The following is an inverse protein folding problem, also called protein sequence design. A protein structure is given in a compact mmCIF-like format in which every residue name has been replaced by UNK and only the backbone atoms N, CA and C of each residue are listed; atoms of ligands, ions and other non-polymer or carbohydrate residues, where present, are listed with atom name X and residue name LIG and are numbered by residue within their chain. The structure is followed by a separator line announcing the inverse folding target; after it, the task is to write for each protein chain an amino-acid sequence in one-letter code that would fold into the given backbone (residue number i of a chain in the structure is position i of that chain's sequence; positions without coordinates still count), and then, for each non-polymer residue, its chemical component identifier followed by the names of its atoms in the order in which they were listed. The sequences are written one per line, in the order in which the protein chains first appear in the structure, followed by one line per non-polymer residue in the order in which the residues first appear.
data_IF_779613293804
#
_entry.id   IF_779613293804
#
_cell.length_a   1.000
_cell.length_b   1.000
_cell.length_c   1.000
_cell.angle_alpha   90.00
_cell.angle_beta   90.00
_cell.angle_gamma   90.00
#
_symmetry.space_group_name_H-M   'P 1'
#
loop_
_entity.id
_entity.type
_entity.pdbx_description
1 polymer ?
#
# COMPACT_ATOMS: atom_id res chain seq x y z
N UNK A 1 14.04 4.12 10.06
CA UNK A 1 12.41 4.08 9.11
C UNK A 1 12.99 4.40 7.53
N UNK A 2 13.23 2.87 7.02
CA UNK A 2 13.47 3.74 5.25
C UNK A 2 12.74 4.35 4.29
N UNK A 3 12.83 5.92 3.99
CA UNK A 3 12.10 6.42 3.27
C UNK A 3 11.94 5.71 1.73
N UNK A 4 11.66 5.54 0.83
CA UNK A 4 11.43 5.81 -0.34
C UNK A 4 12.89 6.49 -0.83
N UNK A 5 14.18 6.05 -0.69
CA UNK A 5 15.34 6.85 -0.56
C UNK A 5 15.13 7.10 -1.99
N UNK A 6 15.71 8.56 -2.43
CA UNK A 6 16.35 9.00 -3.66
C UNK A 6 17.02 8.10 -4.44
N UNK A 7 18.12 6.89 -3.54
CA UNK A 7 18.93 6.01 -3.35
C UNK A 7 18.05 4.77 -4.13
N UNK A 8 16.83 4.94 -4.38
CA UNK A 8 16.11 2.96 -4.95
C UNK A 8 15.67 3.75 -6.34
N UNK A 9 15.24 2.53 -7.40
CA UNK A 9 14.97 2.48 -8.55
C UNK A 9 13.91 3.90 -9.06
N UNK A 10 13.74 5.31 -9.32
CA UNK A 10 12.98 6.06 -10.15
C UNK A 10 11.86 5.32 -10.51
N UNK A 11 11.92 4.66 -11.57
CA UNK A 11 11.02 4.35 -12.51
C UNK A 11 10.30 2.77 -11.29
N UNK A 12 10.96 2.00 -10.60
CA UNK A 12 10.37 1.18 -9.87
C UNK A 12 9.15 2.06 -8.56
N UNK A 13 9.52 3.33 -7.99
CA UNK A 13 8.64 4.20 -7.66
C UNK A 13 7.71 4.60 -8.06
N UNK A 14 8.04 5.41 -9.40
CA UNK A 14 6.81 5.78 -10.28
C UNK A 14 6.07 4.79 -10.45
N UNK A 15 6.17 3.53 -10.91
CA UNK A 15 5.09 2.42 -11.29
C UNK A 15 4.45 2.38 -10.00
N UNK A 16 5.06 2.33 -8.78
CA UNK A 16 4.08 1.49 -7.57
C UNK A 16 3.10 2.85 -7.48
N UNK A 17 4.02 3.88 -7.53
CA UNK A 17 2.84 5.55 -7.48
C UNK A 17 1.94 4.70 -8.43
N UNK A 18 1.67 4.70 -9.44
CA UNK A 18 0.81 4.77 -10.52
C UNK A 18 -0.49 3.89 -10.39
N UNK A 19 0.45 2.43 -9.77
CA UNK A 19 -0.84 1.39 -9.41
C UNK A 19 -1.09 1.68 -8.10
N UNK A 20 -0.83 2.01 -7.11
CA UNK A 20 -1.23 2.73 -6.03
C UNK A 20 -2.65 3.28 -5.87
N UNK A 21 -2.44 4.07 -7.02
CA UNK A 21 -3.44 5.42 -7.16
C UNK A 21 -4.31 4.99 -8.62
N UNK A 22 -4.10 3.60 -9.37
CA UNK A 22 -5.32 2.77 -9.86
C UNK A 22 -6.13 2.09 -8.93
N UNK A 23 -5.29 1.21 -7.78
CA UNK A 23 -5.95 0.97 -6.67
C UNK A 23 -6.80 2.04 -5.77
N UNK A 24 -6.70 2.82 -5.79
CA UNK A 24 -6.97 3.92 -5.29
C UNK A 24 -8.63 4.40 -5.35
N UNK A 25 -8.56 4.66 -7.14
CA UNK A 25 -9.76 4.99 -7.61
C UNK A 25 -10.38 3.82 -7.50
N UNK A 26 -10.09 2.43 -7.65
CA UNK A 26 -10.85 1.25 -7.57
C UNK A 26 -12.14 1.26 -6.03
N UNK A 27 -11.20 1.64 -5.35
CA UNK A 27 -11.41 1.57 -3.69
C UNK A 27 -12.54 2.69 -3.26
N UNK A 28 -12.22 4.01 -4.31
CA UNK A 28 -13.01 4.81 -4.10
C UNK A 28 -14.66 4.60 -5.22
N UNK A 29 -14.26 3.97 -5.91
CA UNK A 29 -15.22 3.20 -6.59
C UNK A 29 -16.40 2.21 -6.42
N UNK A 30 -16.00 2.30 -4.47
CA UNK A 30 -16.78 0.87 -4.05
C UNK A 30 -16.66 -0.53 -4.75
N UNK A 31 -15.84 -0.71 -5.60
CA UNK A 31 -15.45 -1.98 -6.04
C UNK A 31 -14.75 -2.71 -5.59
N UNK A 32 -13.65 -2.08 -4.36
CA UNK A 32 -12.76 -3.04 -3.29
C UNK A 32 -13.32 -3.44 -2.02
N UNK A 33 -13.76 -4.86 -2.28
CA UNK A 33 -14.13 -5.71 -0.97
C UNK A 33 -13.23 -6.15 -0.03
N UNK A 34 -11.94 -5.50 -0.50
CA UNK A 34 -10.45 -5.71 0.23
C UNK A 34 -10.29 -4.33 0.67
N UNK A 35 -10.48 -3.25 0.44
CA UNK A 35 -10.29 -2.06 1.07
C UNK A 35 -9.78 -2.22 3.25
N UNK A 36 -8.62 -2.24 2.87
CA UNK A 36 -8.49 -2.11 4.28
C UNK A 36 -8.67 -0.90 5.17
N UNK A 37 -9.39 -1.23 6.02
CA UNK A 37 -9.92 -0.08 6.98
C UNK A 37 -9.47 1.23 7.41
N UNK A 38 -7.69 0.77 7.28
CA UNK A 38 -7.10 2.20 7.39
C UNK A 38 -6.57 3.23 6.48
N UNK A 39 -7.01 2.44 4.74
CA UNK A 39 -6.96 3.04 3.90
C UNK A 39 -8.11 3.98 3.50
N UNK A 40 -9.32 3.53 4.21
CA UNK A 40 -10.42 4.54 3.93
C UNK A 40 -10.34 5.08 4.75
N UNK A 41 -10.32 5.07 6.11
CA UNK A 41 -9.86 6.09 7.69
C UNK A 41 -8.76 7.79 6.78
N UNK A 42 -7.33 6.74 6.18
CA UNK A 42 -6.70 7.63 5.69
C UNK A 42 -7.41 9.07 4.76
N UNK A 43 -8.14 8.36 3.37
CA UNK A 43 -8.65 8.47 2.51
C UNK A 43 -9.61 9.48 3.28
N UNK A 44 -10.39 9.52 4.07
CA UNK A 44 -11.05 10.87 4.78
C UNK A 44 -10.17 11.78 5.58
N UNK A 45 -9.22 11.55 5.80
CA UNK A 45 -8.11 12.56 6.77
C UNK A 45 -6.91 13.43 5.52
N UNK A 46 -6.87 12.83 4.24
CA UNK A 46 -5.67 13.17 3.41
C UNK A 46 -6.00 13.11 2.39
N UNK A 47 -5.35 14.24 0.95
CA UNK A 47 -5.52 14.20 -0.11
C UNK A 47 -4.94 13.22 -0.82
N UNK A 48 -5.96 12.51 -1.89
CA UNK A 48 -5.71 11.07 -2.43
C UNK A 48 -3.87 10.70 -2.47
N UNK A 49 -3.58 12.07 -3.60
CA UNK A 49 -2.21 11.63 -3.69
C UNK A 49 -1.10 11.32 -3.47
N UNK A 50 -1.38 11.65 -1.16
CA UNK A 50 -0.42 11.19 -0.20
C UNK A 50 -1.09 10.12 -0.13
N UNK A 51 -2.34 9.39 -0.19
CA UNK A 51 -2.68 8.03 0.24
C UNK A 51 -1.84 7.15 -0.42
N UNK A 52 -1.93 7.51 -1.65
CA UNK A 52 -1.57 6.57 -2.77
C UNK A 52 0.34 6.65 -2.85
N UNK A 53 0.53 7.36 -2.25
CA UNK A 53 2.53 7.60 -2.10
C UNK A 53 2.79 6.52 -1.04
N UNK A 54 1.47 6.75 0.25
CA UNK A 54 1.56 6.05 1.64
C UNK A 54 1.29 4.84 1.32
N UNK A 55 0.51 4.12 0.21
CA UNK A 55 0.12 2.68 0.06
C UNK A 55 0.91 2.22 -1.00
N UNK A 56 1.84 2.97 -1.89
CA UNK A 56 2.78 2.92 -2.91
C UNK A 56 4.65 2.32 -1.69
N UNK A 57 4.19 3.36 -0.78
CA UNK A 57 5.71 2.52 0.24
C UNK A 57 5.15 1.45 1.28
N UNK A 58 3.83 1.58 1.37
CA UNK A 58 3.80 0.07 2.08
C UNK A 58 3.55 -1.18 1.43
N UNK A 59 3.73 -1.18 -0.36
CA UNK A 59 3.71 -2.20 -0.81
C UNK A 59 4.98 -2.22 -0.97
N UNK A 60 6.00 -1.29 -1.38
CA UNK A 60 7.56 -1.47 -1.27
C UNK A 60 8.10 -1.92 -0.25
N UNK A 61 7.81 -1.62 1.28
CA UNK A 61 8.26 -2.15 2.05
C UNK A 61 7.55 -3.98 1.92
N UNK A 62 6.68 -4.60 1.60
CA UNK A 62 6.05 -5.88 1.84
C UNK A 62 6.99 -6.56 0.79
N UNK A 63 7.28 -5.63 -0.31
CA UNK A 63 8.14 -6.36 -1.51
C UNK A 63 9.05 -6.68 -1.42
N UNK A 64 9.62 -5.63 -0.44
CA UNK A 64 11.69 -5.73 -0.03
C UNK A 64 11.47 -6.96 1.05
N UNK A 65 10.71 -6.68 1.72
CA UNK A 65 10.82 -8.12 2.99
C UNK A 65 10.42 -9.62 2.26
N UNK A 66 10.06 -9.72 1.70
CA UNK A 66 9.72 -10.97 0.76
C UNK A 66 10.81 -11.56 -0.18
N UNK A 67 11.23 -10.22 -0.93
CA UNK A 67 12.36 -10.69 -1.48
C UNK A 67 13.52 -10.70 -0.28
N UNK A 68 13.68 -10.12 0.75
CA UNK A 68 15.30 -10.62 1.36
C UNK A 68 14.82 -11.71 2.31
N UNK A 69 13.40 -12.18 2.46
CA UNK A 69 13.39 -13.32 3.43
C UNK A 69 13.22 -14.66 2.74
N UNK A 70 12.62 -14.18 1.40
CA UNK A 70 12.31 -15.26 0.46
C UNK A 70 11.34 -16.30 1.16
N UNK A 71 10.24 -15.33 2.11
CA UNK A 71 9.04 -16.26 1.94
C UNK A 71 8.33 -15.84 1.19
N UNK A 72 6.71 -16.91 1.25
CA UNK A 72 5.77 -16.39 0.39
C UNK A 72 4.63 -15.25 0.84
N UNK A 73 4.02 -14.03 0.04
CA UNK A 73 3.19 -13.31 0.85
C UNK A 73 2.29 -14.31 1.54
N UNK A 74 2.46 -13.51 3.02
CA UNK A 74 1.20 -14.33 3.57
C UNK A 74 0.29 -12.84 3.74
N UNK A 75 -1.11 -13.25 3.56
CA UNK A 75 -1.74 -12.12 3.60
C UNK A 75 -2.14 -12.20 5.43
N UNK A 76 -2.10 -10.93 6.08
CA UNK A 76 -2.28 -10.79 7.73
C UNK A 76 -3.98 -10.45 7.88
N UNK A 77 -4.29 -11.82 7.85
CA UNK A 77 -5.65 -12.59 8.33
C UNK A 77 -5.98 -11.51 9.29
N UNK A 78 -6.54 -10.14 9.48
CA UNK A 78 -6.72 -9.72 10.38
C UNK A 78 -7.64 -10.20 11.21
N UNK A 79 -7.43 -11.36 11.65
CA UNK A 79 -8.03 -11.57 12.99
C UNK A 79 -8.86 -10.91 13.95
N UNK A 80 -10.27 -10.59 13.63
CA UNK A 80 -11.08 -10.10 14.37
C UNK A 80 -11.18 -10.77 15.38
N UNK A 81 -10.02 -10.72 16.69
CA UNK A 81 -10.16 -11.43 18.21
C UNK A 81 -11.08 -10.06 18.65
N UNK A 82 -12.25 -10.37 18.47
CA UNK A 82 -13.55 -10.02 19.23
C UNK A 82 -13.26 -10.99 20.79
N UNK A 83 -12.40 -10.16 21.75
CA UNK A 83 -12.52 -10.24 23.23
C UNK A 83 -12.86 -8.75 23.54
#
# INVERSE_FOLDING_TARGET
LGVITRAGDEMLRSILVVGATALLQHVRAGRSRHASRWLTELLQRKKPKLVAVALANKIARVAWKLMVSGEAYRRREEHTQAT
#
